data_IF_007634896779
#
_entry.id   IF_007634896779
#
_cell.length_a   1.000
_cell.length_b   1.000
_cell.length_c   1.000
_cell.angle_alpha   90.00
_cell.angle_beta   90.00
_cell.angle_gamma   90.00
#
_symmetry.space_group_name_H-M   'P 1'
#
loop_
_entity.id
_entity.type
_entity.pdbx_description
1 polymer ?
#
# COMPACT_ATOMS: atom_id res chain seq x y z
N UNK A 1 -17.29 -12.44 8.59
CA UNK A 1 -16.02 -12.94 7.76
C UNK A 1 -16.32 -12.04 7.23
N UNK A 2 -17.10 -12.21 5.54
CA UNK A 2 -16.86 -11.24 4.45
C UNK A 2 -16.60 -9.55 4.80
N UNK A 3 -17.14 -9.16 5.75
CA UNK A 3 -16.37 -8.00 6.05
C UNK A 3 -14.96 -7.90 6.28
N UNK A 4 -14.88 -8.67 6.87
CA UNK A 4 -13.26 -8.64 7.39
C UNK A 4 -12.53 -9.18 6.84
N UNK A 5 -12.96 -9.84 5.22
CA UNK A 5 -12.02 -10.32 4.14
C UNK A 5 -12.36 -9.25 3.51
N UNK A 6 -12.96 -8.30 3.54
CA UNK A 6 -13.87 -7.28 3.01
C UNK A 6 -12.23 -6.12 3.40
N UNK A 7 -12.53 -5.49 4.20
CA UNK A 7 -11.27 -5.05 5.47
C UNK A 7 -9.74 -5.22 4.71
N UNK A 8 -9.67 -6.39 5.14
CA UNK A 8 -8.29 -6.74 5.35
C UNK A 8 -7.52 -6.70 3.62
N UNK A 9 -8.49 -7.33 2.64
CA UNK A 9 -8.30 -7.34 0.88
C UNK A 9 -8.09 -5.36 0.68
N UNK A 10 -8.96 -4.64 0.98
CA UNK A 10 -8.54 -3.13 1.13
C UNK A 10 -7.44 -2.37 1.42
N UNK A 11 -7.16 -3.02 3.07
CA UNK A 11 -5.70 -2.52 3.68
C UNK A 11 -4.50 -3.21 2.62
N UNK A 12 -4.58 -4.25 2.40
CA UNK A 12 -3.46 -5.19 1.96
C UNK A 12 -3.10 -3.84 0.67
N UNK A 13 -4.15 -3.53 -0.06
CA UNK A 13 -3.33 -2.44 -1.08
C UNK A 13 -3.54 -1.29 -1.04
N UNK A 14 -3.75 -0.87 -0.13
CA UNK A 14 -3.18 0.42 0.76
C UNK A 14 -1.79 0.49 1.18
N UNK A 15 -1.82 -0.75 2.29
CA UNK A 15 -0.60 -1.03 2.97
C UNK A 15 0.77 -1.16 1.53
N UNK A 16 0.31 -1.70 0.96
CA UNK A 16 1.30 -2.32 -0.56
C UNK A 16 1.68 -0.56 -0.79
N UNK A 17 0.77 -0.03 -1.25
CA UNK A 17 1.09 1.83 -1.86
C UNK A 17 2.06 2.14 -0.94
N UNK A 18 1.69 2.62 0.47
CA UNK A 18 2.16 3.47 1.33
C UNK A 18 3.60 2.61 1.57
N UNK A 19 3.96 1.21 1.94
CA UNK A 19 5.35 0.28 1.46
C UNK A 19 6.28 1.04 0.83
N UNK A 20 5.57 0.74 -0.65
CA UNK A 20 6.24 1.24 -2.30
C UNK A 20 6.70 2.67 -1.90
N UNK A 21 6.10 3.50 -1.63
CA UNK A 21 6.18 4.94 -1.68
C UNK A 21 7.36 5.37 -0.07
N UNK A 22 7.08 4.55 0.84
CA UNK A 22 7.97 4.46 2.14
C UNK A 22 9.39 4.29 1.96
N UNK A 23 9.63 3.53 0.93
CA UNK A 23 11.00 2.58 0.80
C UNK A 23 11.78 4.00 -0.33
N UNK A 24 10.73 4.87 -0.84
CA UNK A 24 11.55 5.98 -1.67
C UNK A 24 11.83 6.97 -0.78
N UNK A 25 10.85 7.32 0.28
CA UNK A 25 11.18 7.78 1.21
C UNK A 25 11.89 7.92 1.88
N UNK A 26 12.35 6.56 2.69
CA UNK A 26 13.30 6.24 3.30
C UNK A 26 14.96 5.86 2.77
N UNK A 27 14.42 5.89 1.73
CA UNK A 27 16.03 5.60 0.70
C UNK A 27 16.26 7.52 0.95
N UNK A 28 16.12 8.26 0.25
CA UNK A 28 16.30 9.95 -0.02
C UNK A 28 16.05 10.86 1.32
N UNK A 29 15.74 10.02 3.03
CA UNK A 29 15.64 10.93 3.49
C UNK A 29 15.60 10.26 4.87
N UNK A 30 16.25 9.00 5.11
CA UNK A 30 16.10 8.26 5.79
C UNK A 30 17.60 8.39 6.93
N UNK A 31 18.42 9.10 6.29
CA UNK A 31 19.48 9.82 7.59
C UNK A 31 19.26 11.48 7.38
N UNK A 32 18.34 11.92 7.06
CA UNK A 32 18.35 13.26 7.87
C UNK A 32 17.58 13.40 8.73
N UNK A 33 18.58 14.68 9.34
CA UNK A 33 19.16 14.88 10.78
C UNK A 33 17.81 14.97 11.33
N UNK A 34 16.46 15.36 10.88
CA UNK A 34 15.20 15.96 11.58
C UNK A 34 14.35 14.93 11.59
N UNK A 35 14.49 13.85 10.13
CA UNK A 35 13.04 13.62 9.99
C UNK A 35 13.24 11.97 9.76
N UNK A 36 14.79 11.57 9.52
CA UNK A 36 15.39 9.99 9.61
C UNK A 36 14.59 9.19 10.03
N UNK A 37 14.92 9.44 11.62
CA UNK A 37 14.11 8.86 12.54
C UNK A 37 12.62 8.42 12.32
N UNK A 38 11.08 9.44 12.26
CA UNK A 38 10.25 8.96 11.52
C UNK A 38 9.99 8.21 10.60
N UNK A 39 10.75 9.12 9.83
CA UNK A 39 10.75 8.05 8.12
C UNK A 39 10.79 6.55 8.19
N UNK A 40 11.64 6.15 8.90
CA UNK A 40 12.09 4.65 9.13
C UNK A 40 11.68 4.25 9.97
N UNK A 41 10.83 4.77 11.28
CA UNK A 41 9.84 4.24 11.96
C UNK A 41 8.34 3.88 11.04
N UNK A 42 8.32 5.01 10.14
CA UNK A 42 6.92 4.52 9.64
C UNK A 42 7.11 3.39 8.37
N UNK A 43 8.20 3.54 8.11
CA UNK A 43 8.58 2.37 7.17
C UNK A 43 8.12 1.61 7.68
N UNK A 44 8.93 1.22 8.52
CA UNK A 44 8.81 -0.09 9.66
C UNK A 44 7.52 -0.50 9.59
N UNK A 45 6.52 0.65 9.91
CA UNK A 45 5.13 -0.13 10.41
C UNK A 45 4.12 -0.39 9.30
N UNK A 46 4.49 0.28 8.15
CA UNK A 46 4.03 -0.21 6.99
C UNK A 46 4.13 -1.54 6.40
N UNK A 47 5.74 -1.87 6.39
CA UNK A 47 5.86 -3.24 5.95
C UNK A 47 5.73 -4.45 7.35
N UNK A 48 5.29 -4.05 8.17
CA UNK A 48 4.30 -4.71 9.30
C UNK A 48 2.84 -4.64 9.27
N UNK A 49 2.29 -3.56 9.04
CA UNK A 49 0.90 -3.85 8.10
C UNK A 49 0.44 -4.79 7.13
N UNK A 50 1.58 -4.51 6.06
CA UNK A 50 1.85 -5.52 4.37
C UNK A 50 1.54 -6.70 4.86
N UNK A 51 2.25 -7.13 6.20
CA UNK A 51 2.58 -8.53 6.21
C UNK A 51 1.75 -8.88 7.54
N UNK A 52 1.22 -8.44 8.02
CA UNK A 52 0.10 -8.69 8.39
C UNK A 52 -1.41 -9.19 7.75
N UNK A 53 -1.47 -8.33 7.03
CA UNK A 53 -2.88 -8.50 5.48
C UNK A 53 -2.41 -9.97 5.02
N UNK A 54 -0.84 -10.41 4.60
CA UNK A 54 -0.61 -10.85 4.09
C UNK A 54 -0.79 -12.57 4.94
N UNK A 55 -0.62 -12.35 5.87
CA UNK A 55 -0.44 -13.31 6.60
C UNK A 55 -2.31 -13.97 7.18
N UNK A 56 -2.93 -12.81 7.22
CA UNK A 56 -4.29 -13.19 7.76
C UNK A 56 -5.41 -12.94 6.52
N UNK A 57 -5.38 -12.82 5.01
CA UNK A 57 -5.66 -13.15 3.75
C UNK A 57 -5.17 -14.32 3.84
N UNK A 58 -4.04 -14.96 3.70
CA UNK A 58 -3.65 -16.63 3.32
C UNK A 58 -4.30 -17.31 4.29
N UNK A 59 -4.45 -17.06 5.77
CA UNK A 59 -5.41 -17.84 6.49
C UNK A 59 -6.81 -18.40 6.45
N UNK A 60 -7.49 -17.28 5.87
CA UNK A 60 -8.66 -16.95 5.31
C UNK A 60 -8.90 -17.83 3.79
N UNK A 61 -7.85 -17.30 3.05
CA UNK A 61 -7.71 -17.93 1.67
C UNK A 61 -7.87 -19.81 2.06
N UNK A 62 -6.94 -20.34 3.30
CA UNK A 62 -6.29 -21.68 3.19
C UNK A 62 -7.95 -22.16 4.16
N UNK A 63 -9.05 -21.31 4.68
CA UNK A 63 -10.40 -21.38 5.44
C UNK A 63 -11.15 -21.17 4.34
N UNK A 64 -11.07 -21.67 2.89
CA UNK A 64 -11.76 -21.78 1.36
C UNK A 64 -12.26 -20.66 1.05
N UNK A 65 -11.90 -19.08 1.23
CA UNK A 65 -12.35 -17.36 1.00
C UNK A 65 -11.34 -17.08 -0.16
N UNK A 66 -10.33 -18.46 -0.76
CA UNK A 66 -9.27 -17.46 -1.97
C UNK A 66 -10.34 -16.86 -2.58
N UNK A 67 -11.12 -17.13 -3.47
CA UNK A 67 -12.10 -16.66 -4.61
C UNK A 67 -12.67 -15.10 -4.45
N UNK A 68 -13.24 -14.97 -3.24
CA UNK A 68 -13.98 -13.84 -2.24
C UNK A 68 -12.54 -12.70 -2.48
N UNK A 69 -11.53 -13.21 -1.93
CA UNK A 69 -10.56 -12.50 -1.50
C UNK A 69 -9.94 -12.64 -3.03
N UNK A 70 -9.76 -12.94 -3.64
CA UNK A 70 -9.00 -12.76 -5.42
C UNK A 70 -10.29 -11.67 -5.76
N UNK A 71 -11.81 -11.56 -6.14
CA UNK A 71 -12.20 -10.69 -6.34
C UNK A 71 -12.34 -9.32 -5.91
N UNK A 72 -11.99 -9.29 -4.56
CA UNK A 72 -12.12 -7.96 -3.53
C UNK A 72 -10.33 -7.28 -3.97
N UNK A 73 -9.83 -8.02 -3.62
CA UNK A 73 -8.61 -7.23 -3.93
C UNK A 73 -7.74 -6.83 -5.55
N UNK A 74 -8.36 -7.30 -6.32
CA UNK A 74 -8.77 -6.53 -7.77
C UNK A 74 -9.62 -5.64 -7.93
N UNK A 75 -10.37 -5.95 -7.38
CA UNK A 75 -11.57 -4.51 -7.42
C UNK A 75 -10.95 -3.25 -6.40
N UNK A 76 -10.28 -3.43 -5.43
CA UNK A 76 -9.38 -2.79 -4.70
C UNK A 76 -8.58 -2.37 -5.21
N UNK A 77 -7.35 -2.86 -5.79
CA UNK A 77 -6.60 -2.55 -6.55
C UNK A 77 -6.52 -1.62 -7.69
N UNK A 78 -7.96 -1.64 -8.91
CA UNK A 78 -8.13 -0.87 -9.81
C UNK A 78 -8.60 -0.06 -9.19
N UNK A 79 -9.45 0.15 -8.26
CA UNK A 79 -10.51 1.49 -7.55
C UNK A 79 -8.79 2.46 -7.15
N UNK A 80 -7.76 1.73 -6.20
CA UNK A 80 -6.67 2.19 -5.73
C UNK A 80 -5.57 3.05 -7.29
N UNK A 81 -5.60 1.88 -8.10
CA UNK A 81 -4.76 2.73 -9.25
C UNK A 81 -5.34 4.21 -9.93
N UNK A 82 -6.93 4.21 -10.08
CA UNK A 82 -7.78 5.10 -10.48
C UNK A 82 -7.67 6.43 -9.27
N UNK A 83 -8.01 6.09 -7.93
CA UNK A 83 -7.82 6.90 -7.08
C UNK A 83 -5.99 7.85 -7.18
N UNK A 84 -5.26 7.22 -7.74
CA UNK A 84 -3.55 7.63 -7.33
C UNK A 84 -3.51 8.50 -8.48
N UNK A 85 -4.14 7.69 -9.74
CA UNK A 85 -3.78 8.79 -10.48
C UNK A 85 -4.66 10.81 -10.50
N UNK A 86 -6.49 10.45 -10.05
CA UNK A 86 -7.24 11.92 -9.91
C UNK A 86 -6.21 12.64 -9.04
N UNK A 87 -5.45 11.62 -7.50
CA UNK A 87 -5.10 13.07 -6.74
C UNK A 87 -3.78 13.31 -6.96
N UNK A 88 -2.45 12.48 -8.10
CA UNK A 88 -1.63 12.88 -8.35
C UNK A 88 -1.71 13.81 -9.51
N UNK A 89 -3.05 14.00 -10.50
CA UNK A 89 -3.00 14.57 -11.37
C UNK A 89 -3.55 16.99 -10.42
N UNK A 90 -4.65 15.98 -9.53
CA UNK A 90 -4.80 17.45 -8.63
C UNK A 90 -3.55 17.95 -7.98
N UNK A 91 -2.88 17.37 -7.38
CA UNK A 91 -1.68 17.45 -6.91
C UNK A 91 -0.82 18.25 -7.83
N UNK A 92 -0.55 18.06 -8.58
CA UNK A 92 0.47 18.50 -9.71
C UNK A 92 0.06 19.53 -10.23
N UNK A 93 -1.28 19.63 -10.46
CA UNK A 93 -1.68 20.71 -11.28
C UNK A 93 -1.99 21.96 -9.98
N UNK A 94 -2.01 21.21 -8.98
CA UNK A 94 -2.05 22.74 -7.87
C UNK A 94 -0.77 23.24 -7.81
N UNK A 95 0.24 22.44 -7.41
CA UNK A 95 1.85 22.15 -7.41
C UNK A 95 2.01 23.64 -8.86
N UNK A 96 1.83 22.72 -9.90
CA UNK A 96 2.40 23.88 -10.93
C UNK A 96 1.33 24.96 -10.82
N UNK A 97 0.41 25.65 -10.62
CA UNK A 97 0.33 26.62 -10.23
C UNK A 97 0.77 27.55 -9.17
N UNK A 98 0.96 27.34 -7.93
CA UNK A 98 1.66 27.74 -6.97
C UNK A 98 3.26 28.11 -7.02
N UNK A 99 3.98 27.04 -8.10
CA UNK A 99 5.47 27.26 -8.53
C UNK A 99 5.77 27.75 -9.75
N UNK A 100 4.39 28.68 -10.57
CA UNK A 100 4.22 29.01 -11.68
C UNK A 100 4.69 28.55 -12.95
N UNK A 101 4.52 27.03 -13.19
CA UNK A 101 5.04 26.12 -14.26
C UNK A 101 4.54 26.30 -15.15
N UNK A 102 5.80 26.57 -16.61
CA UNK A 102 5.15 26.51 -18.07
C UNK A 102 4.22 25.74 -18.47
N UNK A 103 3.51 26.03 -19.33
CA UNK A 103 2.39 24.81 -19.82
C UNK A 103 2.67 23.77 -20.43
N UNK A 104 4.11 23.37 -20.87
CA UNK A 104 4.68 22.07 -21.42
C UNK A 104 5.06 21.25 -20.35
N UNK A 105 5.81 22.00 -19.43
CA UNK A 105 6.18 21.20 -18.02
C UNK A 105 5.25 20.66 -17.38
N UNK A 106 4.10 21.50 -17.24
CA UNK A 106 2.45 20.49 -16.75
C UNK A 106 2.10 19.62 -17.86
N UNK A 107 1.81 19.68 -18.82
CA UNK A 107 1.47 18.67 -19.65
C UNK A 107 2.07 17.30 -20.04
N UNK A 108 4.15 17.96 -19.88
CA UNK A 108 4.87 16.68 -19.77
C UNK A 108 4.30 15.86 -18.35
N UNK A 109 4.16 16.55 -17.14
CA UNK A 109 4.06 15.42 -15.98
C UNK A 109 2.44 15.03 -15.69
N UNK A 110 1.47 15.61 -16.49
CA UNK A 110 0.23 14.75 -16.63
C UNK A 110 -0.07 13.41 -17.40
N UNK A 111 1.20 14.15 -18.76
CA UNK A 111 1.73 12.76 -19.26
C UNK A 111 2.09 11.70 -18.53
N UNK A 112 3.02 12.02 -17.85
CA UNK A 112 3.95 10.52 -17.51
C UNK A 112 2.99 10.17 -16.45
N UNK A 113 2.12 10.66 -15.59
CA UNK A 113 0.69 9.96 -14.59
C UNK A 113 -0.31 9.49 -15.92
N UNK A 114 -0.30 9.86 -16.71
CA UNK A 114 -1.37 9.09 -17.53
C UNK A 114 -0.89 7.77 -18.16
N UNK A 115 0.53 7.73 -18.71
CA UNK A 115 1.32 6.44 -18.75
C UNK A 115 1.38 5.98 -17.95
N UNK A 116 1.85 5.86 -16.27
CA UNK A 116 1.56 5.12 -15.40
C UNK A 116 0.92 4.87 -15.13
N UNK A 117 -0.52 5.34 -14.98
CA UNK A 117 -1.89 5.03 -14.83
C UNK A 117 -1.94 3.63 -15.71
N UNK A 118 -2.09 3.65 -17.40
CA UNK A 118 -1.80 2.87 -17.58
C UNK A 118 -1.13 1.63 -17.63
N UNK A 119 0.20 1.55 -17.30
CA UNK A 119 0.89 1.14 -16.91
C UNK A 119 0.29 0.29 -15.81
N UNK A 120 0.14 0.44 -15.19
CA UNK A 120 -0.49 0.04 -13.35
C UNK A 120 -1.96 -0.83 -13.97
N UNK A 121 -2.58 -0.01 -14.54
CA UNK A 121 -3.68 -1.18 -14.65
C UNK A 121 -3.78 -2.12 -15.45
N UNK A 122 -2.65 -2.29 -16.64
CA UNK A 122 -2.12 -3.52 -17.03
C UNK A 122 -1.67 -4.38 -16.65
N UNK A 123 -0.61 -3.86 -15.87
CA UNK A 123 0.37 -4.80 -15.28
C UNK A 123 0.24 -4.54 -14.11
N UNK A 124 0.89 -3.48 -13.51
CA UNK A 124 1.37 -3.32 -12.12
C UNK A 124 -0.10 -3.69 -11.35
N UNK A 125 -1.24 -3.76 -11.24
CA UNK A 125 -2.15 -4.09 -10.42
C UNK A 125 -2.04 -5.96 -10.07
N UNK A 126 -1.12 -6.51 -10.65
CA UNK A 126 -0.58 -8.11 -10.01
C UNK A 126 0.23 -8.11 -8.96
N UNK A 127 1.21 -6.76 -8.59
CA UNK A 127 1.96 -6.62 -7.44
C UNK A 127 1.09 -6.35 -6.31
N UNK A 128 -0.17 -5.82 -6.44
CA UNK A 128 -1.70 -5.24 -5.09
C UNK A 128 -2.54 -6.79 -5.15
N UNK A 129 -2.51 -7.57 -5.88
CA UNK A 129 -3.30 -8.80 -5.48
C UNK A 129 -2.37 -10.15 -5.07
N UNK A 130 -1.19 -9.92 -5.84
CA UNK A 130 -0.31 -11.29 -4.96
C UNK A 130 -0.08 -11.45 -3.51
N UNK A 131 -0.52 -12.49 -3.13
CA UNK A 131 -0.49 -12.74 -1.72
C UNK A 131 1.30 -13.80 -1.61
N UNK A 132 1.70 -13.96 -0.37
CA UNK A 132 3.33 -14.37 -0.56
C UNK A 132 3.29 -14.48 0.80
N UNK A 133 3.61 -15.29 1.37
CA UNK A 133 4.05 -15.80 3.20
C UNK A 133 4.87 -14.80 3.32
N UNK A 134 4.58 -13.48 4.38
CA UNK A 134 5.94 -12.59 4.92
C UNK A 134 6.94 -13.25 5.15
N UNK A 135 8.04 -12.45 5.57
CA UNK A 135 9.28 -12.82 6.11
C UNK A 135 9.01 -12.55 7.51
N UNK A 136 8.69 -11.67 8.25
CA UNK A 136 7.84 -11.33 9.64
C UNK A 136 6.51 -11.79 9.55
N UNK A 137 6.43 -12.87 10.10
CA UNK A 137 5.14 -13.53 10.74
C UNK A 137 5.04 -12.64 12.05
N UNK A 138 3.25 -12.76 12.80
CA UNK A 138 2.89 -12.21 14.05
C UNK A 138 3.41 -10.74 13.87
N UNK A 139 3.31 -10.21 12.74
CA UNK A 139 4.47 -8.88 12.61
C UNK A 139 3.69 -7.50 13.73
N UNK A 140 2.35 -7.87 13.72
CA UNK A 140 1.63 -6.95 15.12
C UNK A 140 1.61 -7.88 16.12
N UNK A 141 1.62 -8.93 16.48
CA UNK A 141 1.66 -9.49 17.60
C UNK A 141 0.29 -9.58 18.02
N UNK A 142 -0.26 -11.08 18.48
CA UNK A 142 -1.41 -11.22 18.77
C UNK A 142 -1.48 -10.84 20.58
N UNK A 143 -2.82 -10.82 21.17
CA UNK A 143 -3.00 -10.25 22.35
C UNK A 143 -1.88 -11.46 23.35
N UNK A 144 -1.40 -10.74 24.42
CA UNK A 144 -0.46 -11.62 25.13
C UNK A 144 -1.13 -12.55 25.37
N UNK A 145 -0.46 -13.95 25.29
CA UNK A 145 -1.21 -15.52 25.98
C UNK A 145 -1.06 -15.32 27.39
N UNK A 146 -2.51 -15.43 28.33
CA UNK A 146 -2.32 -14.99 29.60
C UNK A 146 -0.60 -16.38 29.75
N UNK A 147 -0.48 -15.83 30.72
CA UNK A 147 0.61 -16.76 31.71
C UNK A 147 -0.47 -17.67 32.18
N UNK A 148 0.33 -19.33 32.27
CA UNK A 148 -0.48 -20.25 33.02
C UNK A 148 -1.30 -19.95 34.81
N UNK A 149 -2.23 -19.57 35.25
CA UNK A 149 -2.44 -19.20 36.16
C UNK A 149 -1.56 -20.46 36.84
N UNK A 150 -0.68 -20.14 37.37
CA UNK A 150 0.15 -20.95 38.98
C UNK A 150 -1.19 -21.67 39.61
N UNK A 151 -1.68 -23.02 39.91
CA UNK A 151 -2.77 -23.17 40.84
C UNK A 151 -2.16 -23.57 42.00
#
# INVERSE_FOLDING_TARGET
VQDIVTYLSHSRVTEQRAADQMVMLRKDFGDHPEIGKAVRMISNDEDNHLAYCHEELLRYAAAGHGRTIQRTLRECALAEIRIYRDVSLAVMGHMGRILGWPKPKASALAAGIHAMYLYERVFGWRRMVSLAVPERRDALGGPASAAPEFA
#
